data_IF_151114979759
#
_entry.id   IF_151114979759
#
_cell.length_a   1.000
_cell.length_b   1.000
_cell.length_c   1.000
_cell.angle_alpha   90.00
_cell.angle_beta   90.00
_cell.angle_gamma   90.00
#
_symmetry.space_group_name_H-M   'P 1'
#
loop_
_entity.id
_entity.type
_entity.pdbx_description
1 polymer ?
#
# COMPACT_ATOMS: atom_id res chain seq x y z
N UNK A 1 -21.39 -13.42 -29.37
CA UNK A 1 -20.41 -12.98 -31.02
C UNK A 1 -21.11 -13.51 -32.01
N UNK A 2 -21.14 -14.57 -32.70
CA UNK A 2 -21.65 -14.84 -34.05
C UNK A 2 -23.13 -14.01 -34.43
N UNK A 3 -24.12 -14.51 -33.33
CA UNK A 3 -25.42 -14.04 -33.64
C UNK A 3 -25.23 -12.48 -33.84
N UNK A 4 -24.67 -11.99 -32.88
CA UNK A 4 -24.65 -10.23 -33.43
C UNK A 4 -24.10 -9.97 -34.65
N UNK A 5 -22.97 -10.26 -34.80
CA UNK A 5 -22.36 -10.59 -36.58
C UNK A 5 -23.60 -10.67 -37.21
N UNK A 6 -23.96 -11.63 -37.49
CA UNK A 6 -25.01 -12.08 -37.99
C UNK A 6 -25.92 -11.35 -38.38
N UNK A 7 -26.57 -10.85 -37.30
CA UNK A 7 -27.87 -9.57 -37.23
C UNK A 7 -27.25 -8.54 -38.11
N UNK A 8 -26.17 -8.28 -37.56
CA UNK A 8 -25.22 -6.98 -38.35
C UNK A 8 -25.29 -7.02 -40.28
N UNK A 9 -24.77 -8.09 -40.50
CA UNK A 9 -24.45 -8.87 -42.08
C UNK A 9 -25.73 -8.63 -42.60
N UNK A 10 -27.03 -9.52 -41.56
CA UNK A 10 -28.22 -9.18 -42.15
C UNK A 10 -29.02 -7.58 -42.21
N UNK A 11 -28.52 -6.75 -41.86
CA UNK A 11 -28.78 -5.52 -41.57
C UNK A 11 -30.54 -5.00 -40.57
N UNK A 12 -30.40 -6.11 -39.78
CA UNK A 12 -31.12 -5.97 -38.29
C UNK A 12 -30.49 -5.20 -37.51
N UNK A 13 -29.39 -4.85 -37.20
CA UNK A 13 -28.46 -3.87 -36.93
C UNK A 13 -28.32 -2.87 -37.45
N UNK A 14 -28.27 -1.51 -36.88
CA UNK A 14 -27.36 -0.63 -37.32
C UNK A 14 -26.85 -0.01 -36.65
N UNK A 15 -25.59 0.60 -36.60
CA UNK A 15 -24.86 1.13 -35.73
C UNK A 15 -25.24 2.70 -34.91
N UNK A 16 -25.03 2.57 -33.87
CA UNK A 16 -25.57 3.70 -32.96
C UNK A 16 -24.93 5.03 -33.69
N UNK A 17 -25.82 5.89 -33.75
CA UNK A 17 -25.00 7.73 -34.27
C UNK A 17 -23.98 7.76 -33.14
N UNK A 18 -23.22 7.83 -33.37
CA UNK A 18 -22.12 8.68 -32.48
C UNK A 18 -22.39 10.45 -32.58
N UNK A 19 -23.13 10.39 -30.95
CA UNK A 19 -23.10 12.24 -30.84
C UNK A 19 -21.68 13.27 -30.96
N UNK A 20 -21.05 12.41 -29.70
CA UNK A 20 -20.00 13.35 -30.23
C UNK A 20 -18.80 12.69 -29.42
N UNK A 21 -17.57 13.14 -30.29
CA UNK A 21 -16.19 12.54 -29.88
C UNK A 21 -15.32 12.77 -29.10
N UNK A 22 -14.81 12.89 -28.04
CA UNK A 22 -13.65 13.56 -27.27
C UNK A 22 -12.62 13.05 -27.02
N UNK A 23 -11.57 13.91 -27.07
CA UNK A 23 -10.18 13.25 -27.25
C UNK A 23 -10.07 13.17 -25.76
N UNK A 24 -8.85 12.02 -25.44
CA UNK A 24 -8.09 11.66 -23.88
C UNK A 24 -7.94 12.92 -23.13
N UNK A 25 -7.89 14.11 -22.86
CA UNK A 25 -7.35 15.16 -22.22
C UNK A 25 -9.00 15.76 -21.87
N UNK A 26 -10.30 15.52 -22.09
CA UNK A 26 -11.45 16.03 -22.60
C UNK A 26 -12.27 14.62 -21.48
N UNK A 27 -11.98 13.97 -21.04
CA UNK A 27 -12.60 13.01 -20.04
C UNK A 27 -13.66 13.33 -19.54
N UNK A 28 -13.48 14.57 -18.50
CA UNK A 28 -14.04 15.40 -17.58
C UNK A 28 -15.57 15.81 -18.96
N UNK A 29 -14.87 16.70 -19.28
CA UNK A 29 -15.71 17.45 -20.43
C UNK A 29 -16.89 16.25 -20.67
N UNK A 30 -16.34 15.14 -21.73
CA UNK A 30 -17.29 13.97 -21.84
C UNK A 30 -18.45 13.67 -20.75
N UNK A 31 -17.90 13.58 -19.79
CA UNK A 31 -18.78 12.80 -18.28
C UNK A 31 -19.80 14.53 -18.36
N UNK A 32 -19.13 15.34 -17.89
CA UNK A 32 -20.52 16.46 -17.87
C UNK A 32 -20.91 16.93 -18.91
N UNK A 33 -20.88 16.29 -20.56
CA UNK A 33 -21.59 16.57 -21.99
C UNK A 33 -22.86 15.35 -21.30
N UNK A 34 -22.49 14.01 -20.80
CA UNK A 34 -23.08 12.85 -20.58
C UNK A 34 -24.33 13.33 -20.00
N UNK A 35 -23.57 13.62 -18.35
CA UNK A 35 -24.56 14.66 -17.40
C UNK A 35 -25.48 15.37 -17.85
N UNK A 36 -25.58 16.22 -18.42
CA UNK A 36 -26.51 17.01 -18.81
C UNK A 36 -27.53 16.63 -19.89
N UNK A 37 -27.49 14.73 -20.37
CA UNK A 37 -28.22 14.56 -21.02
C UNK A 37 -28.83 15.04 -22.26
N UNK A 38 -28.30 15.88 -22.29
CA UNK A 38 -28.30 16.78 -23.96
C UNK A 38 -27.90 16.11 -25.26
N UNK A 39 -27.58 14.59 -25.09
CA UNK A 39 -26.71 14.16 -25.89
C UNK A 39 -27.82 13.00 -27.24
N UNK A 40 -28.07 12.39 -28.50
CA UNK A 40 -28.47 11.83 -28.75
C UNK A 40 -27.84 10.23 -29.16
N UNK A 41 -27.47 9.24 -28.74
CA UNK A 41 -26.86 8.28 -29.23
C UNK A 41 -25.43 7.87 -28.29
N UNK A 42 -24.59 7.57 -28.85
CA UNK A 42 -22.92 7.09 -28.11
C UNK A 42 -22.16 8.42 -27.78
N UNK A 43 -21.20 8.57 -26.89
CA UNK A 43 -20.51 9.32 -26.89
C UNK A 43 -18.80 8.58 -26.37
N UNK A 44 -18.08 8.52 -27.40
CA UNK A 44 -16.81 7.90 -28.10
C UNK A 44 -15.75 8.68 -27.08
N UNK A 45 -14.66 8.44 -26.69
CA UNK A 45 -13.48 8.55 -26.01
C UNK A 45 -12.29 7.95 -27.23
N UNK A 46 -11.56 8.61 -27.86
CA UNK A 46 -10.87 8.62 -28.75
C UNK A 46 -9.29 8.76 -28.02
N UNK A 47 -8.98 7.55 -27.71
CA UNK A 47 -8.19 7.50 -26.91
C UNK A 47 -6.70 7.36 -28.06
N UNK A 48 -6.54 6.61 -29.05
CA UNK A 48 -5.83 6.54 -30.26
C UNK A 48 -6.48 6.85 -31.67
N UNK A 49 -5.64 7.69 -32.19
CA UNK A 49 -5.75 8.47 -33.74
C UNK A 49 -5.82 6.93 -33.93
N UNK A 50 -6.86 6.91 -35.17
CA UNK A 50 -7.83 5.94 -35.62
C UNK A 50 -6.26 5.76 -37.42
N UNK A 51 -5.54 6.66 -37.42
CA UNK A 51 -4.73 6.39 -39.14
C UNK A 51 -3.38 6.30 -38.61
N UNK A 52 -2.77 6.85 -37.30
CA UNK A 52 -1.71 6.56 -37.21
C UNK A 52 -1.10 5.69 -35.64
N UNK A 53 -2.21 5.43 -35.15
CA UNK A 53 -2.18 4.26 -33.90
C UNK A 53 -1.45 4.97 -32.96
N UNK A 54 -1.43 6.29 -32.88
CA UNK A 54 -0.55 7.22 -31.56
C UNK A 54 -1.65 7.72 -30.58
N UNK A 55 -1.19 7.90 -29.63
CA UNK A 55 -2.47 7.96 -28.84
C UNK A 55 -2.59 9.76 -28.83
N UNK A 56 -3.81 10.30 -29.21
CA UNK A 56 -4.17 11.94 -28.81
C UNK A 56 -4.23 12.50 -27.75
N UNK A 57 -2.70 12.33 -27.29
CA UNK A 57 -2.20 13.35 -26.10
C UNK A 57 -1.87 14.67 -26.82
N UNK A 58 -2.69 15.51 -27.33
CA UNK A 58 -2.29 17.21 -27.50
C UNK A 58 -0.39 17.26 -26.65
N UNK A 59 0.58 17.05 -27.66
CA UNK A 59 1.62 17.61 -26.81
C UNK A 59 2.11 18.18 -26.44
N UNK A 60 1.29 19.72 -25.60
CA UNK A 60 0.97 20.01 -24.45
C UNK A 60 1.45 19.48 -23.16
N UNK A 61 2.07 18.78 -23.09
CA UNK A 61 2.64 18.49 -21.77
C UNK A 61 1.93 18.08 -20.87
N UNK A 62 0.62 16.98 -21.07
CA UNK A 62 0.15 17.21 -19.81
C UNK A 62 0.25 16.64 -18.75
N UNK A 63 1.25 17.00 -17.84
CA UNK A 63 1.55 16.33 -16.76
C UNK A 63 0.66 16.00 -15.75
N UNK A 64 0.10 15.03 -16.25
CA UNK A 64 -0.69 14.43 -15.47
C UNK A 64 -0.04 14.15 -14.11
N UNK A 65 0.02 14.71 -12.92
CA UNK A 65 0.55 14.10 -11.96
C UNK A 65 -0.01 12.94 -11.40
N UNK A 66 0.98 11.66 -12.03
CA UNK A 66 1.03 10.40 -11.85
C UNK A 66 1.66 10.72 -10.51
N UNK A 67 0.80 10.28 -9.59
CA UNK A 67 0.76 9.86 -8.28
C UNK A 67 1.80 8.64 -7.83
N UNK A 68 2.98 9.05 -7.20
CA UNK A 68 4.04 8.15 -7.53
C UNK A 68 3.81 6.56 -6.97
N UNK A 69 3.44 6.05 -8.34
CA UNK A 69 3.52 4.34 -7.88
C UNK A 69 4.49 3.71 -6.96
N UNK A 70 4.17 3.90 -5.63
CA UNK A 70 5.08 3.09 -4.65
C UNK A 70 5.13 2.07 -4.99
N UNK A 71 6.32 1.10 -5.56
CA UNK A 71 6.51 0.05 -5.52
C UNK A 71 7.61 -0.89 -4.67
N UNK A 72 7.44 -1.86 -4.27
CA UNK A 72 8.45 -2.70 -3.91
C UNK A 72 9.45 -3.57 -4.25
N UNK A 73 10.56 -3.63 -3.73
CA UNK A 73 11.10 -4.54 -4.41
C UNK A 73 11.08 -6.17 -4.14
N UNK A 74 10.98 -6.99 -4.85
CA UNK A 74 10.50 -8.46 -4.57
C UNK A 74 11.78 -9.30 -4.14
N UNK A 75 13.38 -8.75 -4.18
CA UNK A 75 14.05 -9.44 -4.16
C UNK A 75 14.75 -9.17 -2.56
N UNK A 76 14.13 -8.65 -1.66
CA UNK A 76 14.78 -7.93 -0.39
C UNK A 76 13.76 -8.06 0.61
N UNK A 77 14.11 -8.17 1.77
CA UNK A 77 13.44 -7.84 2.74
C UNK A 77 12.37 -6.27 3.49
N UNK A 78 11.29 -6.71 4.03
CA UNK A 78 11.07 -5.23 5.03
C UNK A 78 11.14 -5.69 6.24
N UNK A 79 11.27 -4.89 7.65
CA UNK A 79 11.53 -4.95 8.82
C UNK A 79 9.66 -4.62 9.38
N UNK A 80 8.60 -5.20 9.46
CA UNK A 80 7.62 -4.63 10.41
C UNK A 80 7.82 -5.01 12.02
N UNK A 81 7.82 -3.32 12.54
CA UNK A 81 7.60 -3.41 14.61
C UNK A 81 6.41 -2.98 14.66
N UNK A 82 5.72 -4.06 15.39
CA UNK A 82 4.32 -3.71 15.69
C UNK A 82 3.26 -3.92 14.50
N UNK A 83 3.81 -4.95 13.14
CA UNK A 83 3.07 -4.69 12.38
C UNK A 83 1.67 -5.89 12.65
N UNK A 84 1.66 -6.51 13.71
CA UNK A 84 0.64 -8.01 13.66
C UNK A 84 -0.89 -7.21 14.73
N UNK A 85 -0.59 -6.00 14.36
CA UNK A 85 -1.94 -5.00 14.70
C UNK A 85 -2.66 -4.67 13.78
N UNK A 86 -4.49 -3.74 13.67
CA UNK A 86 -5.29 -3.87 12.28
C UNK A 86 -4.45 -2.92 11.37
N UNK A 87 -3.29 -2.00 12.18
CA UNK A 87 -3.03 -0.64 10.98
C UNK A 87 -1.88 -1.62 10.22
N UNK A 88 -1.04 -2.45 10.84
CA UNK A 88 0.14 -3.30 10.23
C UNK A 88 0.01 -4.12 9.26
N UNK A 89 -1.42 -4.43 9.65
CA UNK A 89 -2.10 -6.01 8.75
C UNK A 89 -2.43 -5.51 7.46
N UNK A 90 -3.24 -4.51 7.39
CA UNK A 90 -3.32 -3.67 6.29
C UNK A 90 -2.13 -2.84 5.40
N UNK A 91 -1.58 -2.55 6.09
CA UNK A 91 -0.37 -2.02 5.52
C UNK A 91 0.15 -3.65 4.72
N UNK A 92 0.54 -4.13 5.46
CA UNK A 92 1.54 -5.29 5.06
C UNK A 92 1.08 -6.17 3.31
N UNK A 93 -0.54 -5.92 3.98
CA UNK A 93 -1.18 -6.64 2.34
C UNK A 93 -0.84 -5.23 1.54
N UNK A 94 -1.12 -3.86 1.81
CA UNK A 94 -0.81 -3.07 0.46
C UNK A 94 0.47 -3.44 -0.02
N UNK A 95 1.42 -3.60 0.85
CA UNK A 95 3.15 -3.88 0.74
C UNK A 95 2.70 -4.72 -0.51
N UNK A 96 2.52 -6.06 -0.30
CA UNK A 96 2.46 -7.78 -1.12
C UNK A 96 1.43 -7.00 -2.33
N UNK A 97 0.75 -6.12 -2.26
CA UNK A 97 0.01 -5.90 -3.60
C UNK A 97 1.17 -4.93 -4.65
N UNK A 98 1.53 -4.38 -3.87
CA UNK A 98 2.81 -3.77 -4.60
C UNK A 98 4.02 -4.10 -4.82
N UNK A 99 4.56 -6.08 -4.63
CA UNK A 99 5.71 -6.02 -5.00
C UNK A 99 6.48 -6.60 -3.87
N UNK A 100 5.94 -6.12 -2.70
CA UNK A 100 7.15 -7.02 -1.39
C UNK A 100 7.00 -8.33 -1.49
N UNK A 101 7.85 -9.18 -1.41
CA UNK A 101 7.77 -10.94 -1.36
C UNK A 101 8.69 -11.44 -0.05
N UNK A 102 9.12 -10.67 0.87
CA UNK A 102 9.80 -10.57 2.23
C UNK A 102 8.92 -9.79 3.52
N UNK A 103 8.68 -10.50 4.20
CA UNK A 103 7.70 -9.71 5.30
C UNK A 103 8.28 -10.17 6.23
N UNK A 104 9.70 -9.52 7.83
CA UNK A 104 9.92 -9.81 8.82
C UNK A 104 9.11 -9.31 9.84
N UNK A 105 8.02 -9.71 10.69
CA UNK A 105 7.42 -9.16 11.93
C UNK A 105 8.39 -9.06 13.04
N UNK A 106 8.63 -8.12 13.66
CA UNK A 106 9.40 -8.08 15.38
C UNK A 106 7.90 -7.47 15.93
N UNK A 107 7.55 -8.05 16.98
CA UNK A 107 6.79 -8.08 18.45
C UNK A 107 7.30 -9.17 19.83
N UNK A 108 6.47 -8.41 20.57
CA UNK A 108 6.93 -9.20 21.66
C UNK A 108 5.99 -10.59 21.65
N UNK A 109 4.66 -10.62 21.15
CA UNK A 109 4.07 -11.57 21.61
C UNK A 109 3.52 -12.07 19.71
N UNK A 110 4.62 -11.99 18.91
CA UNK A 110 5.00 -12.54 17.81
C UNK A 110 4.40 -13.92 17.45
N UNK A 111 3.56 -14.69 16.84
CA UNK A 111 3.62 -15.59 16.71
C UNK A 111 2.57 -16.69 17.88
N UNK A 112 2.16 -15.82 19.01
CA UNK A 112 1.28 -16.21 19.93
C UNK A 112 -0.13 -16.79 20.32
N UNK A 113 -0.48 -16.31 18.92
CA UNK A 113 -1.99 -16.27 18.53
C UNK A 113 -2.43 -17.18 17.28
N UNK A 114 -4.05 -17.64 17.39
CA UNK A 114 -4.10 -18.27 16.04
C UNK A 114 -4.62 -16.97 14.54
N UNK A 115 -4.48 -16.23 15.36
CA UNK A 115 -4.83 -14.96 14.43
C UNK A 115 -3.28 -14.50 13.80
N UNK A 116 -2.33 -14.38 14.63
CA UNK A 116 -1.12 -14.27 13.57
C UNK A 116 -1.07 -15.40 12.64
N UNK A 117 -0.99 -16.36 13.16
CA UNK A 117 -1.10 -17.63 11.98
C UNK A 117 -2.15 -17.83 10.88
N UNK A 118 -3.46 -17.66 10.74
CA UNK A 118 -4.39 -17.15 10.24
C UNK A 118 -3.85 -15.91 9.02
N UNK A 119 -2.93 -14.54 9.53
CA UNK A 119 -2.42 -13.76 9.05
C UNK A 119 -1.11 -13.85 7.89
N UNK A 120 -0.51 -15.21 8.73
CA UNK A 120 0.84 -15.69 8.03
C UNK A 120 0.27 -16.32 6.60
N UNK A 121 -0.53 -17.17 6.84
CA UNK A 121 -1.39 -18.04 5.97
C UNK A 121 -1.94 -16.90 4.66
N UNK A 122 -2.44 -16.23 5.13
CA UNK A 122 -3.13 -14.97 3.80
C UNK A 122 -2.22 -14.12 3.14
N UNK A 123 -0.90 -13.44 3.42
CA UNK A 123 0.19 -13.02 3.36
C UNK A 123 1.16 -14.50 2.21
N UNK A 124 1.23 -15.31 2.95
CA UNK A 124 1.98 -16.33 2.24
C UNK A 124 0.90 -17.12 0.91
N UNK A 125 -0.17 -16.99 1.06
CA UNK A 125 -1.37 -17.10 -0.26
C UNK A 125 -1.27 -16.19 -1.84
N UNK A 126 -0.47 -15.14 -1.26
CA UNK A 126 0.11 -14.11 -2.06
C UNK A 126 1.59 -14.02 -2.39
N UNK A 127 2.12 -15.10 -2.33
CA UNK A 127 3.19 -15.48 -2.64
C UNK A 127 3.85 -14.48 -2.00
N UNK A 128 4.11 -14.01 -0.32
CA UNK A 128 4.91 -13.33 0.39
C UNK A 128 5.45 -14.19 1.13
N UNK A 129 6.80 -14.69 1.56
CA UNK A 129 7.31 -14.98 2.57
C UNK A 129 7.21 -13.99 4.13
N UNK A 130 6.99 -15.12 4.93
CA UNK A 130 6.83 -14.07 6.22
C UNK A 130 7.62 -14.90 7.59
N UNK A 131 8.29 -13.77 8.02
CA UNK A 131 9.08 -14.56 9.68
C UNK A 131 8.50 -13.78 10.61
N UNK A 132 7.75 -14.21 11.63
CA UNK A 132 7.34 -13.77 12.91
C UNK A 132 8.74 -13.85 13.83
N UNK A 133 8.88 -12.72 14.77
CA UNK A 133 10.03 -12.93 15.40
C UNK A 133 9.64 -12.09 16.42
N UNK A 134 9.70 -12.85 17.81
CA UNK A 134 9.37 -12.78 18.96
C UNK A 134 10.70 -11.84 19.36
N UNK A 135 10.20 -10.35 19.28
CA UNK A 135 11.44 -8.83 20.14
C UNK A 135 11.22 -8.54 20.78
N UNK A 136 11.74 -7.89 21.67
CA UNK A 136 11.57 -6.73 22.22
C UNK A 136 12.18 -5.44 21.58
N UNK A 137 12.03 -4.62 21.04
CA UNK A 137 12.72 -3.43 20.02
C UNK A 137 13.69 -2.64 21.35
N UNK A 138 13.11 -2.34 21.75
CA UNK A 138 13.72 -1.69 23.21
C UNK A 138 14.61 -2.15 23.67
N UNK A 139 14.99 -3.23 23.45
CA UNK A 139 16.50 -3.85 23.87
C UNK A 139 17.34 -3.88 22.39
N UNK A 140 18.51 -2.92 22.57
CA UNK A 140 19.49 -3.21 21.19
C UNK A 140 19.96 -4.22 20.69
N UNK A 141 20.42 -5.60 21.47
CA UNK A 141 20.87 -6.39 21.44
C UNK A 141 20.26 -7.64 20.82
N UNK A 142 18.73 -7.55 20.66
CA UNK A 142 18.09 -8.56 20.86
C UNK A 142 17.48 -7.97 19.03
N UNK A 143 17.23 -6.45 18.82
CA UNK A 143 17.27 -6.05 17.59
C UNK A 143 18.40 -6.41 16.70
N UNK A 144 19.58 -5.92 16.94
CA UNK A 144 20.75 -6.21 16.23
C UNK A 144 20.65 -7.83 16.08
N UNK A 145 20.20 -8.70 16.84
CA UNK A 145 20.44 -10.11 16.21
C UNK A 145 19.06 -10.60 15.36
N UNK A 146 17.60 -9.72 15.35
CA UNK A 146 16.67 -9.72 14.45
C UNK A 146 17.21 -9.24 13.47
N UNK A 147 17.84 -8.06 13.23
CA UNK A 147 18.08 -7.49 12.09
C UNK A 147 19.08 -8.35 10.89
N UNK A 148 20.05 -9.26 11.78
CA UNK A 148 21.05 -9.95 11.08
C UNK A 148 20.23 -11.40 10.52
N UNK A 149 19.43 -11.74 11.00
CA UNK A 149 18.90 -13.05 11.14
C UNK A 149 17.56 -13.05 10.12
N UNK A 150 17.67 -11.77 9.15
CA UNK A 150 16.76 -11.90 8.19
C UNK A 150 16.77 -12.58 7.23
N UNK A 151 16.64 -13.21 6.02
CA UNK A 151 17.57 -13.82 4.80
C UNK A 151 17.47 -13.04 3.64
N UNK A 152 16.96 -12.02 3.63
CA UNK A 152 17.47 -11.71 2.30
C UNK A 152 17.93 -9.96 2.38
N UNK A 153 18.37 -9.43 1.61
CA UNK A 153 19.32 -7.78 1.73
C UNK A 153 17.55 -7.32 2.33
N UNK A 154 18.10 -6.42 3.52
CA UNK A 154 17.45 -5.36 4.05
C UNK A 154 16.97 -3.96 3.40
N UNK A 155 15.52 -3.69 2.75
CA UNK A 155 15.73 -2.30 2.55
C UNK A 155 14.66 -1.53 3.07
N UNK A 156 13.74 -1.95 3.62
CA UNK A 156 13.35 -0.89 4.31
C UNK A 156 13.27 -1.59 6.30
N UNK A 157 12.49 -0.33 6.67
CA UNK A 157 11.98 -1.10 8.02
C UNK A 157 10.34 0.19 8.34
N UNK A 158 9.68 -0.14 9.13
CA UNK A 158 8.69 0.24 9.00
C UNK A 158 8.13 0.06 10.63
N UNK A 159 8.02 1.07 11.23
CA UNK A 159 7.86 1.26 13.01
C UNK A 159 6.27 1.71 13.38
N UNK A 160 5.82 0.97 13.39
CA UNK A 160 3.91 0.69 14.12
C UNK A 160 4.02 0.66 14.87
N UNK A 161 4.68 0.37 15.81
CA UNK A 161 4.58 -0.30 17.04
C UNK A 161 3.61 1.03 18.05
N UNK A 162 2.31 0.72 18.62
CA UNK A 162 1.51 1.34 19.85
C UNK A 162 1.31 0.45 20.27
N UNK A 163 1.84 1.02 22.01
CA UNK A 163 0.74 1.03 23.34
C UNK A 163 0.37 2.48 23.42
N UNK A 164 -1.14 2.17 24.05
CA UNK A 164 -2.03 3.30 23.80
C UNK A 164 -2.29 3.15 25.38
N UNK A 165 -1.82 4.05 25.81
CA UNK A 165 -3.24 4.22 27.64
C UNK A 165 -3.43 5.96 27.48
N UNK A 166 -4.69 5.47 27.48
CA UNK A 166 -5.73 7.62 27.50
C UNK A 166 -6.05 7.48 28.59
N UNK A 167 -4.66 8.58 29.25
CA UNK A 167 -4.92 8.93 30.79
C UNK A 167 -4.59 10.45 30.80
N UNK A 168 -5.39 11.45 31.57
CA UNK A 168 -4.63 12.82 31.35
C UNK A 168 -3.63 12.70 32.17
N UNK A 169 -2.49 13.78 31.43
CA UNK A 169 -1.15 13.91 32.14
C UNK A 169 -0.80 13.69 33.43
N UNK A 170 -1.76 14.67 34.13
CA UNK A 170 -1.46 15.55 35.40
C UNK A 170 -1.19 13.92 36.19
N UNK A 171 -1.93 12.48 35.67
CA UNK A 171 -2.72 11.87 36.09
C UNK A 171 -1.75 10.20 35.89
N UNK A 172 -0.90 10.77 34.94
CA UNK A 172 -0.25 9.62 34.54
C UNK A 172 0.88 9.01 35.09
N UNK A 173 0.86 7.97 35.33
CA UNK A 173 2.28 6.99 36.17
C UNK A 173 3.52 7.18 35.16
N UNK A 174 4.69 7.54 35.80
CA UNK A 174 5.86 7.50 35.05
C UNK A 174 6.45 6.22 34.10
N UNK A 175 5.71 5.25 34.99
CA UNK A 175 5.95 3.85 34.30
C UNK A 175 4.83 3.75 33.42
N UNK A 176 3.57 4.06 33.10
CA UNK A 176 2.78 4.13 32.30
C UNK A 176 3.72 4.77 31.04
N UNK A 177 4.05 6.19 31.40
CA UNK A 177 4.43 7.25 30.33
C UNK A 177 5.67 6.28 29.54
N UNK A 178 6.77 5.74 30.19
CA UNK A 178 7.73 4.99 29.50
C UNK A 178 6.92 4.04 28.96
N UNK A 179 6.06 2.93 29.29
CA UNK A 179 5.71 1.93 28.26
C UNK A 179 4.67 2.40 27.18
N UNK A 180 4.14 3.69 27.01
CA UNK A 180 4.08 4.04 25.53
C UNK A 180 4.96 4.73 24.91
N UNK A 181 5.67 5.14 25.32
CA UNK A 181 6.93 6.10 25.04
C UNK A 181 8.34 4.93 24.47
N UNK A 182 8.50 4.58 25.32
CA UNK A 182 9.52 3.83 25.09
C UNK A 182 10.09 2.47 23.72
N UNK A 183 8.61 1.89 23.32
CA UNK A 183 8.95 1.18 21.85
C UNK A 183 8.72 2.10 20.76
N UNK A 184 8.55 3.48 20.82
CA UNK A 184 8.46 4.40 19.68
C UNK A 184 9.61 5.41 19.76
N UNK A 185 10.46 5.37 20.91
CA UNK A 185 11.67 6.55 21.20
C UNK A 185 12.92 5.63 21.06
N UNK A 186 12.87 4.43 21.94
CA UNK A 186 13.97 3.92 21.98
C UNK A 186 13.90 3.12 21.43
N UNK A 187 12.89 2.51 20.94
CA UNK A 187 12.74 1.03 19.67
C UNK A 187 12.81 1.51 18.24
N UNK A 188 12.79 2.83 18.07
CA UNK A 188 13.45 3.57 17.14
C UNK A 188 15.02 4.22 16.81
N UNK A 189 15.47 4.34 17.85
CA UNK A 189 16.93 4.75 18.10
C UNK A 189 17.41 3.57 17.75
N UNK A 190 17.22 2.61 18.70
CA UNK A 190 17.62 0.91 18.42
C UNK A 190 17.73 -0.12 16.98
N UNK A 191 16.63 0.56 16.61
CA UNK A 191 16.31 0.17 15.38
C UNK A 191 17.48 1.04 13.82
N UNK A 192 17.34 2.39 14.55
CA UNK A 192 18.24 3.20 13.85
C UNK A 192 19.96 3.01 13.45
N UNK A 193 19.94 2.47 14.41
CA UNK A 193 21.23 2.76 15.28
C UNK A 193 21.92 1.38 14.05
N UNK A 194 21.38 -0.34 14.82
CA UNK A 194 21.65 -0.98 13.54
C UNK A 194 21.19 -1.10 12.22
N UNK A 195 20.76 -0.36 11.43
CA UNK A 195 20.28 -0.47 10.07
C UNK A 195 21.42 0.71 9.71
N UNK A 196 22.02 1.52 10.03
CA UNK A 196 22.89 2.71 9.48
C UNK A 196 23.88 1.93 9.49
N UNK A 197 24.26 0.85 10.63
CA UNK A 197 25.41 -0.18 10.24
C UNK A 197 25.16 -0.90 8.99
N UNK A 198 24.37 -1.20 8.25
CA UNK A 198 23.59 -1.91 7.26
C UNK A 198 23.13 -1.07 6.10
N UNK A 199 24.08 -0.21 5.71
CA UNK A 199 23.68 0.83 4.14
C UNK A 199 22.24 0.36 3.61
N UNK A 200 21.19 0.85 4.06
CA UNK A 200 19.74 1.06 3.89
C UNK A 200 19.04 2.13 2.92
N UNK A 201 19.02 1.61 1.79
CA UNK A 201 18.28 2.90 0.57
C UNK A 201 17.44 3.56 1.01
N UNK A 202 16.63 3.20 1.93
CA UNK A 202 15.90 4.32 2.06
C UNK A 202 15.40 3.78 4.03
N UNK A 203 15.04 3.98 4.50
CA UNK A 203 14.61 4.16 5.92
C UNK A 203 13.26 5.27 6.18
N UNK A 204 12.11 4.70 5.71
CA UNK A 204 10.64 5.32 6.05
C UNK A 204 9.62 4.79 6.86
N UNK A 205 9.90 6.30 8.13
CA UNK A 205 9.23 6.02 9.02
C UNK A 205 7.95 6.64 8.81
N UNK A 206 7.23 6.03 8.56
CA UNK A 206 5.88 5.64 8.91
C UNK A 206 5.06 6.61 10.50
N UNK A 207 5.17 7.96 10.43
CA UNK A 207 4.71 8.05 11.74
C UNK A 207 3.05 8.21 11.70
N UNK A 208 2.79 7.86 12.67
CA UNK A 208 1.51 8.38 13.75
C UNK A 208 0.21 8.13 12.63
N UNK A 209 -0.72 7.92 12.73
CA UNK A 209 -2.22 7.21 12.65
C UNK A 209 -2.83 6.72 14.33
N UNK A 210 -3.45 8.14 14.79
CA UNK A 210 -4.18 7.28 16.00
C UNK A 210 -5.42 7.23 15.80
N UNK A 211 -5.82 5.69 15.76
CA UNK A 211 -6.86 5.12 15.94
C UNK A 211 -7.91 5.71 16.90
N UNK A 212 -8.55 6.46 17.12
CA UNK A 212 -9.83 6.52 18.32
C UNK A 212 -11.00 5.30 17.87
N UNK A 213 -10.81 4.76 19.22
CA UNK A 213 -11.62 3.66 19.45
C UNK A 213 -12.27 4.12 19.83
N UNK A 214 -13.84 3.84 19.48
CA UNK A 214 -15.19 4.18 19.84
C UNK A 214 -15.69 3.18 20.76
N UNK A 215 -15.81 3.55 22.22
CA UNK A 215 -17.07 2.73 23.16
C UNK A 215 -18.47 3.16 22.48
#
# INVERSE_FOLDING_TARGET
MRSVMDCMAKGLLKTILVDRVFGAPHVLDSLRYMQQGTHLGEIVLEIRHESSGQFRLDDSAMEIPRTPEVAFDKDVSYLLVGGLGGLGRAMSVWMVQRGARHLTFLSRSAGSGEDDANFVRELESMSCTVQLVMVDVTKSEHVARAVHAVPTPLKGVVQISMVLWDQMFDRMPIEDWKTVTQPKVQGTWNLQATCTAIDLGTVKDVGYLSQKSNS
#
